data_IF_799348654764
#
_entry.id   IF_799348654764
#
_cell.length_a   1.000
_cell.length_b   1.000
_cell.length_c   1.000
_cell.angle_alpha   90.00
_cell.angle_beta   90.00
_cell.angle_gamma   90.00
#
_symmetry.space_group_name_H-M   'P 1'
#
loop_
_entity.id
_entity.type
_entity.pdbx_description
1 polymer ?
#
# COMPACT_ATOMS: atom_id res chain seq x y z
N UNK A 1 17.11 -11.54 6.50
CA UNK A 1 16.10 -11.36 6.53
C UNK A 1 15.50 -10.91 4.70
N UNK A 2 17.13 -10.11 3.89
CA UNK A 2 17.17 -9.58 2.65
C UNK A 2 15.95 -11.09 1.89
N UNK A 3 16.69 -11.86 2.38
CA UNK A 3 16.20 -13.38 1.55
C UNK A 3 14.98 -13.91 1.62
N UNK A 4 14.92 -13.49 2.71
CA UNK A 4 12.99 -14.34 2.73
C UNK A 4 12.29 -13.49 2.50
N UNK A 5 12.39 -11.67 3.05
CA UNK A 5 11.19 -10.58 1.78
C UNK A 5 11.38 -11.11 0.25
N UNK A 6 12.65 -11.12 -0.25
CA UNK A 6 13.05 -11.73 -1.78
C UNK A 6 12.42 -12.72 -1.83
N UNK A 7 12.32 -14.24 -0.66
CA UNK A 7 11.19 -15.15 -1.24
C UNK A 7 9.73 -15.07 -1.20
N UNK A 8 9.18 -14.31 -0.64
CA UNK A 8 8.03 -14.38 -0.22
C UNK A 8 7.12 -13.77 -1.77
N UNK A 9 8.38 -12.65 -2.36
CA UNK A 9 7.86 -11.47 -3.55
C UNK A 9 8.06 -12.24 -5.06
N UNK A 10 8.85 -13.70 -4.77
CA UNK A 10 9.73 -14.15 -5.78
C UNK A 10 7.91 -15.64 -5.63
N UNK A 11 8.07 -15.97 -4.65
CA UNK A 11 6.63 -16.91 -4.48
C UNK A 11 5.36 -16.17 -5.51
N UNK A 12 5.20 -14.95 -5.11
CA UNK A 12 4.00 -14.61 -5.24
C UNK A 12 4.00 -14.10 -6.55
N UNK A 13 5.07 -13.77 -6.80
CA UNK A 13 5.27 -13.66 -8.75
C UNK A 13 5.11 -14.66 -9.46
N UNK A 14 5.86 -15.76 -9.17
CA UNK A 14 5.82 -17.52 -9.46
C UNK A 14 4.03 -17.18 -9.83
N UNK A 15 3.31 -17.52 -8.80
CA UNK A 15 1.92 -17.71 -8.61
C UNK A 15 1.47 -16.81 -9.62
N UNK A 16 1.15 -15.68 -9.97
CA UNK A 16 0.81 -14.71 -10.55
C UNK A 16 1.18 -15.32 -12.14
N UNK A 17 2.43 -15.87 -12.21
CA UNK A 17 3.17 -15.91 -13.38
C UNK A 17 2.39 -16.92 -14.14
N UNK A 18 2.37 -18.01 -13.52
CA UNK A 18 1.80 -19.58 -13.37
C UNK A 18 0.06 -19.05 -13.86
N UNK A 19 -0.65 -18.64 -13.47
CA UNK A 19 -1.95 -17.71 -13.79
C UNK A 19 -2.16 -17.17 -14.90
N UNK A 20 -0.82 -16.54 -15.47
CA UNK A 20 -0.65 -15.51 -16.99
C UNK A 20 -0.81 -16.81 -17.69
N UNK A 21 0.19 -18.16 -17.85
CA UNK A 21 0.79 -18.35 -18.45
C UNK A 21 -0.45 -19.45 -18.92
N UNK A 22 -0.95 -19.55 -18.12
CA UNK A 22 -2.27 -20.68 -18.38
C UNK A 22 -3.35 -20.12 -19.22
N UNK A 23 -3.83 -18.59 -18.37
CA UNK A 23 -5.07 -17.88 -18.81
C UNK A 23 -4.49 -17.52 -20.04
N UNK A 24 -3.42 -17.29 -21.15
CA UNK A 24 -3.12 -16.48 -22.14
C UNK A 24 -3.01 -17.82 -23.10
N UNK A 25 -3.40 -18.65 -23.08
CA UNK A 25 -3.37 -19.81 -23.91
C UNK A 25 -1.71 -20.35 -24.65
N UNK A 26 -0.81 -19.89 -23.30
CA UNK A 26 0.61 -20.39 -23.94
C UNK A 26 0.82 -21.77 -23.59
N UNK A 27 0.02 -22.24 -22.76
CA UNK A 27 0.10 -23.89 -22.01
C UNK A 27 -1.51 -24.79 -22.70
N UNK A 28 -1.48 -25.85 -23.35
CA UNK A 28 -2.83 -26.42 -23.89
C UNK A 28 -3.55 -25.96 -22.53
N UNK A 29 -4.78 -25.86 -22.55
CA UNK A 29 -6.18 -25.82 -21.74
C UNK A 29 -6.61 -27.21 -21.07
N UNK A 30 -6.34 -28.36 -21.82
CA UNK A 30 -7.13 -29.36 -21.59
C UNK A 30 -6.12 -30.26 -21.59
N UNK A 31 -4.57 -30.08 -21.57
CA UNK A 31 -3.49 -30.63 -20.82
C UNK A 31 -3.71 -31.21 -19.73
N UNK A 32 -2.79 -32.29 -19.06
CA UNK A 32 -2.97 -32.80 -17.38
C UNK A 32 -2.18 -31.41 -16.82
N UNK A 33 -1.27 -30.60 -17.14
CA UNK A 33 -1.00 -29.69 -16.72
C UNK A 33 -2.21 -28.17 -16.65
N UNK A 34 -2.40 -28.24 -18.15
CA UNK A 34 -3.53 -27.12 -17.81
C UNK A 34 -4.19 -27.52 -17.38
N UNK A 35 -4.68 -28.31 -16.73
CA UNK A 35 -6.25 -28.77 -15.31
C UNK A 35 -5.72 -28.99 -13.91
N UNK A 36 -4.20 -28.96 -14.04
CA UNK A 36 -3.70 -28.53 -12.37
C UNK A 36 -3.55 -27.37 -12.17
N UNK A 37 -2.85 -26.43 -12.83
CA UNK A 37 -3.10 -24.92 -12.89
C UNK A 37 -4.29 -24.37 -13.01
N UNK A 38 -5.34 -24.60 -13.46
CA UNK A 38 -7.09 -24.32 -13.44
C UNK A 38 -7.58 -24.97 -12.11
N UNK A 39 -7.04 -25.94 -11.44
CA UNK A 39 -7.54 -26.76 -10.25
C UNK A 39 -7.00 -25.56 -8.75
N UNK A 40 -5.97 -25.14 -9.61
CA UNK A 40 -4.83 -24.44 -8.04
C UNK A 40 -5.36 -22.74 -8.49
N UNK A 41 -5.88 -22.35 -9.65
CA UNK A 41 -6.43 -20.81 -9.59
C UNK A 41 -7.65 -20.48 -9.66
N UNK A 42 -8.46 -20.85 -10.33
CA UNK A 42 -9.85 -20.99 -10.33
C UNK A 42 -10.24 -20.66 -8.81
N UNK A 43 -9.95 -21.70 -7.59
CA UNK A 43 -10.70 -21.18 -6.49
C UNK A 43 -9.80 -19.59 -5.52
N UNK A 44 -8.87 -19.16 -6.51
CA UNK A 44 -8.33 -18.02 -6.42
C UNK A 44 -9.23 -16.77 -7.15
N UNK A 45 -9.63 -17.16 -8.64
CA UNK A 45 -9.62 -16.18 -9.42
C UNK A 45 -11.40 -16.22 -9.43
N UNK A 46 -12.31 -17.17 -9.09
CA UNK A 46 -13.68 -17.17 -8.88
C UNK A 46 -14.27 -15.53 -7.73
N UNK A 47 -13.60 -15.47 -6.86
CA UNK A 47 -13.79 -14.50 -6.17
C UNK A 47 -13.68 -12.41 -6.39
N UNK A 48 -12.97 -13.03 -7.20
CA UNK A 48 -12.49 -11.88 -7.82
C UNK A 48 -13.08 -11.15 -9.04
N UNK A 49 -13.34 -12.53 -9.79
CA UNK A 49 -14.17 -12.60 -11.21
C UNK A 49 -15.01 -12.27 -10.78
N UNK A 50 -15.79 -12.32 -9.46
CA UNK A 50 -17.80 -12.28 -9.11
C UNK A 50 -17.83 -10.92 -8.84
N UNK A 51 -16.46 -10.15 -7.98
CA UNK A 51 -16.84 -8.93 -7.27
C UNK A 51 -16.52 -8.13 -8.72
N UNK A 52 -15.35 -8.51 -9.18
CA UNK A 52 -15.58 -7.72 -11.00
C UNK A 52 -16.71 -7.47 -11.96
N UNK A 53 -17.27 -8.56 -12.00
CA UNK A 53 -18.77 -8.60 -12.50
C UNK A 53 -19.52 -7.57 -11.77
N UNK A 54 -20.05 -7.78 -10.38
CA UNK A 54 -20.49 -6.59 -9.62
C UNK A 54 -20.21 -5.15 -9.58
N UNK A 55 -18.74 -5.04 -10.10
CA UNK A 55 -18.64 -3.54 -10.60
C UNK A 55 -19.09 -3.40 -11.83
N UNK A 56 -19.43 -3.68 -12.87
CA UNK A 56 -19.81 -4.11 -14.34
C UNK A 56 -18.64 -3.91 -15.16
N UNK A 57 -17.45 -4.69 -14.61
CA UNK A 57 -16.23 -4.70 -15.73
C UNK A 57 -16.19 -6.36 -16.21
N UNK A 58 -15.69 -6.00 -17.32
CA UNK A 58 -15.36 -7.46 -18.65
C UNK A 58 -14.73 -8.74 -17.76
N UNK A 59 -14.78 -9.74 -17.91
CA UNK A 59 -14.32 -10.57 -17.16
C UNK A 59 -13.28 -11.43 -17.45
N UNK A 60 -13.47 -11.17 -19.21
CA UNK A 60 -12.00 -11.54 -20.06
C UNK A 60 -10.60 -10.09 -19.44
N UNK A 61 -10.89 -9.58 -18.85
CA UNK A 61 -9.83 -8.33 -18.62
C UNK A 61 -9.35 -8.96 -16.82
N UNK A 62 -9.81 -10.05 -16.55
CA UNK A 62 -9.86 -10.28 -14.53
C UNK A 62 -9.04 -11.14 -14.30
N UNK A 63 -8.07 -11.91 -14.95
CA UNK A 63 -6.80 -12.23 -14.68
C UNK A 63 -5.66 -11.46 -15.08
N UNK A 64 -5.21 -9.84 -15.61
CA UNK A 64 -4.53 -8.65 -15.55
C UNK A 64 -5.29 -8.17 -14.26
N UNK A 65 -6.29 -7.85 -13.91
CA UNK A 65 -6.78 -7.25 -13.03
C UNK A 65 -6.42 -7.63 -11.56
N UNK A 66 -6.61 -9.45 -11.50
CA UNK A 66 -6.11 -10.27 -10.20
C UNK A 66 -4.58 -9.61 -10.01
N UNK A 67 -3.95 -10.00 -11.13
CA UNK A 67 -2.44 -10.38 -11.37
C UNK A 67 -2.07 -9.12 -10.70
N UNK A 68 -2.54 -7.63 -11.60
CA UNK A 68 -2.38 -6.08 -10.58
C UNK A 68 -2.45 -6.23 -9.22
N UNK A 69 -3.96 -6.24 -9.02
CA UNK A 69 -3.97 -6.15 -7.92
C UNK A 69 -3.38 -7.06 -6.76
N UNK A 70 -3.18 -8.44 -6.65
CA UNK A 70 -1.87 -9.30 -6.41
C UNK A 70 -0.79 -8.41 -5.64
N UNK A 71 -0.29 -8.20 -7.21
CA UNK A 71 1.30 -7.83 -7.13
C UNK A 71 1.02 -6.38 -6.35
N UNK A 72 -0.37 -5.37 -6.08
CA UNK A 72 -0.19 -4.19 -5.39
C UNK A 72 -0.32 -4.09 -4.09
N UNK A 73 -0.52 -5.28 -3.66
CA UNK A 73 -0.91 -5.93 -2.07
C UNK A 73 -0.28 -6.40 -1.73
N UNK A 74 0.94 -7.42 -3.10
CA UNK A 74 2.16 -8.03 -2.28
C UNK A 74 2.87 -7.07 -1.90
N UNK A 75 3.45 -5.88 -3.03
CA UNK A 75 4.36 -4.59 -2.85
C UNK A 75 3.94 -4.00 -1.48
N UNK A 76 2.98 -3.92 -1.10
CA UNK A 76 2.67 -2.88 0.21
C UNK A 76 2.38 -3.62 1.07
N UNK A 77 2.35 -4.50 0.97
CA UNK A 77 2.74 -6.07 2.20
C UNK A 77 4.21 -5.94 2.78
N UNK A 78 5.31 -5.90 1.72
CA UNK A 78 6.37 -5.67 1.80
C UNK A 78 7.14 -4.47 1.99
N UNK A 79 6.57 -3.51 1.72
CA UNK A 79 6.79 -2.10 2.15
C UNK A 79 6.47 -1.98 3.27
N UNK A 80 5.43 -2.36 3.88
CA UNK A 80 5.14 -2.44 5.34
C UNK A 80 5.74 -3.26 6.60
N UNK A 81 6.38 -4.20 5.95
CA UNK A 81 6.61 -5.36 6.52
C UNK A 81 8.31 -4.76 6.46
N UNK A 82 8.90 -4.30 5.69
CA UNK A 82 10.04 -3.66 5.59
C UNK A 82 10.45 -2.17 6.41
N UNK A 83 9.27 -1.61 6.63
CA UNK A 83 9.20 -0.32 7.43
C UNK A 83 9.05 -0.69 8.57
N UNK A 84 8.39 -1.66 9.32
CA UNK A 84 8.28 -2.14 10.41
C UNK A 84 9.31 -3.27 11.09
N UNK A 85 10.09 -4.11 10.28
CA UNK A 85 11.41 -4.26 10.26
C UNK A 85 12.45 -2.96 10.74
N UNK A 86 12.73 -2.05 9.67
CA UNK A 86 13.35 -1.35 9.74
C UNK A 86 13.52 -0.24 11.33
N UNK A 87 11.63 -0.24 11.83
CA UNK A 87 11.34 0.57 12.37
C UNK A 87 11.92 -0.06 13.74
N UNK A 88 11.72 -1.29 14.07
CA UNK A 88 12.47 -2.19 15.49
C UNK A 88 13.68 -2.14 15.17
N UNK A 89 14.54 -2.09 14.13
CA UNK A 89 16.12 -1.87 14.41
C UNK A 89 16.78 -0.43 14.67
N UNK A 90 15.75 0.64 14.23
CA UNK A 90 16.08 1.98 14.44
C UNK A 90 15.87 2.08 15.84
N UNK A 91 15.09 1.38 16.87
CA UNK A 91 14.41 1.41 18.14
C UNK A 91 15.47 1.00 18.65
N UNK A 92 16.09 0.03 18.67
CA UNK A 92 16.99 -0.55 19.32
C UNK A 92 18.54 -0.07 19.08
N UNK A 93 18.55 0.91 17.91
CA UNK A 93 19.87 1.20 17.90
C UNK A 93 19.86 2.78 18.51
N UNK A 94 18.37 3.60 18.07
CA UNK A 94 18.71 4.83 18.90
C UNK A 94 18.76 5.09 20.11
N UNK A 95 18.50 4.20 20.83
CA UNK A 95 18.35 4.19 22.58
C UNK A 95 19.70 3.75 22.86
N UNK A 96 20.52 3.78 22.02
CA UNK A 96 22.23 3.15 22.28
C UNK A 96 23.03 4.51 21.99
N UNK A 97 23.00 5.55 21.07
CA UNK A 97 23.53 6.33 20.49
C UNK A 97 22.67 7.76 21.01
N UNK A 98 22.43 7.83 22.28
CA UNK A 98 21.84 8.85 22.89
C UNK A 98 20.63 9.91 23.07
N UNK A 99 20.61 10.95 23.42
CA UNK A 99 19.06 11.73 23.48
C UNK A 99 18.89 12.36 22.42
N UNK A 100 20.15 12.52 20.82
CA UNK A 100 19.78 13.22 19.71
C UNK A 100 19.46 11.85 18.85
N UNK A 101 19.82 11.21 18.83
CA UNK A 101 19.81 9.91 17.98
C UNK A 101 18.02 9.41 18.42
N UNK A 102 17.48 9.55 19.69
CA UNK A 102 16.22 9.73 20.06
C UNK A 102 15.40 10.08 19.41
N UNK A 103 15.61 11.24 19.67
CA UNK A 103 14.75 12.76 18.97
C UNK A 103 14.58 12.62 17.41
N UNK A 104 16.14 12.33 16.61
CA UNK A 104 16.04 11.69 15.47
C UNK A 104 14.83 10.79 14.57
N UNK A 105 14.88 10.09 15.92
CA UNK A 105 14.22 8.60 14.85
C UNK A 105 12.78 8.95 15.54
N UNK A 106 12.42 9.59 16.58
CA UNK A 106 10.55 10.19 17.15
C UNK A 106 10.11 11.15 15.41
N UNK A 107 11.18 11.83 15.68
CA UNK A 107 10.62 12.72 14.35
C UNK A 107 10.35 11.79 13.46
N UNK A 108 11.30 11.12 12.81
CA UNK A 108 11.13 9.69 11.31
C UNK A 108 9.66 8.72 11.65
N UNK A 109 9.65 9.00 13.38
CA UNK A 109 8.32 8.05 13.08
C UNK A 109 7.13 8.35 12.99
N UNK A 110 6.93 9.63 13.67
CA UNK A 110 6.11 10.61 13.29
C UNK A 110 5.47 10.91 12.29
N UNK A 111 6.61 11.35 11.12
CA UNK A 111 6.43 11.32 10.15
C UNK A 111 5.78 10.31 9.80
N UNK A 112 6.42 8.99 9.12
CA UNK A 112 5.86 8.07 8.63
C UNK A 112 4.62 7.28 8.93
N UNK A 113 4.17 7.94 10.21
CA UNK A 113 2.81 7.11 11.17
C UNK A 113 1.66 8.44 10.18
N UNK A 114 2.08 10.00 10.09
CA UNK A 114 1.27 10.42 9.26
C UNK A 114 1.18 10.94 7.87
N UNK A 115 2.57 10.13 7.31
CA UNK A 115 2.10 9.95 5.79
C UNK A 115 1.33 8.91 5.53
N UNK A 116 1.52 7.75 6.20
CA UNK A 116 0.78 6.40 6.23
C UNK A 116 -0.74 6.47 6.57
N UNK A 117 -0.71 7.73 7.92
CA UNK A 117 -2.06 7.95 7.95
C UNK A 117 -2.86 8.79 6.05
N UNK A 118 -2.24 9.64 5.75
CA UNK A 118 -2.20 10.66 4.51
C UNK A 118 -2.75 8.97 3.25
N UNK A 119 -2.27 7.99 2.75
CA UNK A 119 -2.02 7.11 2.21
C UNK A 119 -3.47 6.02 2.19
N UNK A 120 -3.96 5.53 3.31
CA UNK A 120 -4.94 5.02 4.06
C UNK A 120 -6.49 6.40 4.03
N UNK A 121 -6.06 7.46 3.82
CA UNK A 121 -7.22 8.48 3.68
C UNK A 121 -7.43 8.72 2.16
N UNK A 122 -6.16 8.98 1.21
CA UNK A 122 -6.26 8.59 -0.63
C UNK A 122 -6.80 7.40 -1.09
N UNK A 123 -6.37 6.36 -0.39
CA UNK A 123 -6.95 4.81 -1.11
C UNK A 123 -8.45 4.81 -0.21
N UNK A 124 -9.22 4.97 1.17
CA UNK A 124 -9.87 4.93 1.60
C UNK A 124 -10.82 6.22 0.53
N UNK A 125 -10.49 7.23 0.03
CA UNK A 125 -11.66 8.01 -1.18
C UNK A 125 -11.81 7.42 -2.12
N UNK A 126 -10.90 6.71 -3.15
CA UNK A 126 -10.74 5.73 -4.00
C UNK A 126 -12.08 4.72 -3.44
N UNK A 127 -12.21 4.13 -2.66
CA UNK A 127 -12.83 2.79 -2.53
C UNK A 127 -14.22 3.42 -2.18
N UNK A 128 -14.65 5.15 -1.66
CA UNK A 128 -15.61 5.49 -0.80
C UNK A 128 -15.94 4.83 0.39
N UNK A 129 -14.84 5.01 1.19
CA UNK A 129 -14.52 4.40 2.46
C UNK A 129 -14.53 5.81 2.89
N UNK A 130 -15.80 6.63 3.25
CA UNK A 130 -15.72 7.73 3.90
C UNK A 130 -15.43 7.79 5.24
N UNK A 131 -15.60 8.85 6.57
CA UNK A 131 -14.98 9.51 7.37
C UNK A 131 -15.63 8.43 8.41
N UNK A 132 -16.98 7.96 8.44
CA UNK A 132 -17.76 6.89 8.91
C UNK A 132 -16.71 5.61 9.52
N UNK A 133 -15.95 5.19 8.32
CA UNK A 133 -15.17 3.52 8.10
C UNK A 133 -14.73 3.71 9.64
N UNK A 134 -14.68 2.36 10.68
CA UNK A 134 -13.91 2.26 11.94
C UNK A 134 -12.35 2.07 11.67
N UNK A 135 -12.21 1.63 10.40
CA UNK A 135 -11.14 1.05 9.52
C UNK A 135 -10.21 2.37 9.45
N UNK A 136 -10.77 3.47 9.08
CA UNK A 136 -10.07 5.08 7.95
C UNK A 136 -10.32 5.90 9.11
N UNK A 137 -11.29 5.76 9.88
CA UNK A 137 -11.29 6.87 10.87
C UNK A 137 -9.86 7.68 11.87
N UNK A 138 -9.48 6.82 12.29
CA UNK A 138 -8.11 6.96 13.01
C UNK A 138 -6.75 7.74 11.99
N UNK A 139 -6.85 7.42 10.64
CA UNK A 139 -6.12 8.14 10.02
C UNK A 139 -7.00 9.78 9.37
N UNK A 140 -7.93 9.88 9.83
CA UNK A 140 -8.78 11.26 9.73
C UNK A 140 -8.46 11.99 10.71
N UNK A 141 -8.52 11.46 11.96
CA UNK A 141 -7.98 11.97 13.23
C UNK A 141 -6.90 12.49 13.58
N UNK A 142 -5.66 11.21 12.66
CA UNK A 142 -4.58 11.72 12.89
C UNK A 142 -3.82 13.01 11.64
N UNK A 143 -5.01 13.09 10.71
CA UNK A 143 -4.42 14.14 9.36
C UNK A 143 -5.42 15.42 9.32
N UNK A 144 -6.48 15.64 9.74
CA UNK A 144 -7.39 16.56 9.79
C UNK A 144 -6.88 18.11 9.82
N UNK A 145 -6.31 17.97 11.35
CA UNK A 145 -5.38 19.09 11.73
C UNK A 145 -4.65 19.61 10.98
N UNK A 146 -3.94 18.90 9.96
CA UNK A 146 -2.88 19.63 8.71
C UNK A 146 -3.62 19.51 7.32
N UNK A 147 -4.92 18.95 6.87
CA UNK A 147 -5.91 18.45 5.84
C UNK A 147 -6.66 19.71 5.66
N UNK A 148 -7.31 19.99 6.49
CA UNK A 148 -8.50 20.69 6.85
C UNK A 148 -7.82 22.09 6.86
N UNK A 149 -7.20 22.60 7.52
CA UNK A 149 -6.12 23.97 6.49
C UNK A 149 -5.86 24.22 5.81
N UNK A 150 -5.17 23.16 4.80
CA UNK A 150 -4.65 22.81 3.48
C UNK A 150 -5.53 23.04 2.32
N UNK A 151 -6.52 22.08 2.79
CA UNK A 151 -7.79 21.85 1.77
C UNK A 151 -8.59 23.63 1.68
N UNK A 152 -8.46 24.45 2.83
CA UNK A 152 -9.06 25.98 2.61
C UNK A 152 -8.75 26.43 2.14
N UNK A 153 -6.84 26.42 1.70
CA UNK A 153 -6.48 27.32 1.04
C UNK A 153 -6.03 26.96 -0.78
N UNK A 154 -6.92 25.56 -0.78
CA UNK A 154 -6.31 24.78 -1.92
C UNK A 154 -7.74 24.90 -2.46
N UNK A 155 -7.52 25.53 -4.04
CA UNK A 155 -9.21 25.23 -4.91
C UNK A 155 -9.40 23.62 -5.02
N UNK A 156 -10.40 23.55 -5.06
CA UNK A 156 -10.88 22.32 -5.45
C UNK A 156 -10.71 21.94 -7.05
N UNK A 157 -9.70 21.07 -7.46
CA UNK A 157 -9.78 20.93 -8.71
C UNK A 157 -10.49 19.30 -9.29
N UNK A 158 -12.07 19.60 -9.36
CA UNK A 158 -13.36 18.38 -9.75
C UNK A 158 -13.13 17.59 -8.44
N UNK A 159 -13.21 16.30 -8.84
CA UNK A 159 -13.48 15.32 -7.51
C UNK A 159 -12.36 14.99 -7.32
N UNK A 160 -11.17 15.50 -7.53
CA UNK A 160 -9.78 14.94 -6.97
C UNK A 160 -9.19 15.99 -5.63
N UNK A 161 -9.40 15.10 -4.69
CA UNK A 161 -8.72 16.26 -3.48
C UNK A 161 -6.92 16.29 -3.59
N UNK A 162 -6.65 17.46 -4.01
CA UNK A 162 -5.38 17.57 -4.05
C UNK A 162 -4.62 17.61 -2.34
N UNK A 163 -5.26 18.41 -1.81
CA UNK A 163 -4.88 18.14 -0.17
C UNK A 163 -4.25 17.24 0.50
N UNK A 164 -4.06 16.33 0.73
CA UNK A 164 -3.23 15.31 1.13
C UNK A 164 -1.40 14.97 0.53
N UNK A 165 -1.75 16.02 -0.91
CA UNK A 165 -0.20 15.50 -1.62
C UNK A 165 0.21 17.12 -0.69
N UNK A 166 -0.35 18.02 -1.22
CA UNK A 166 0.00 19.18 -0.50
C UNK A 166 0.67 19.29 1.33
N UNK A 167 -0.60 17.93 2.31
CA UNK A 167 0.10 18.32 3.40
C UNK A 167 1.27 17.21 3.32
N UNK A 168 1.50 16.32 2.91
CA UNK A 168 2.62 15.10 2.60
C UNK A 168 3.88 15.82 2.24
N UNK A 169 3.64 17.07 1.47
CA UNK A 169 4.86 17.88 1.39
C UNK A 169 5.32 18.70 2.17
N UNK A 170 4.14 19.33 3.19
CA UNK A 170 4.38 19.68 4.31
C UNK A 170 5.12 19.53 5.35
N UNK A 171 4.59 18.00 5.38
CA UNK A 171 5.23 17.08 6.51
C UNK A 171 6.46 16.93 6.17
N UNK A 172 7.01 16.85 4.67
CA UNK A 172 8.36 16.35 4.22
C UNK A 172 8.96 17.89 4.69
N UNK A 173 9.05 18.99 4.38
CA UNK A 173 9.41 19.93 4.68
C UNK A 173 9.76 20.17 6.26
N UNK A 174 8.96 20.35 6.94
CA UNK A 174 9.00 19.97 8.15
C UNK A 174 9.84 19.03 9.12
N UNK A 175 9.71 18.31 8.73
CA UNK A 175 10.77 17.00 8.74
C UNK A 175 12.59 17.46 8.37
N UNK A 176 12.46 17.81 7.74
CA UNK A 176 13.58 18.29 6.66
C UNK A 176 14.39 19.22 7.72
N UNK A 177 13.63 20.23 8.32
CA UNK A 177 13.83 21.43 9.45
C UNK A 177 14.38 21.06 10.73
N UNK A 178 13.38 20.44 11.30
CA UNK A 178 13.56 19.99 12.18
C UNK A 178 14.92 19.33 12.29
N UNK A 179 14.81 18.20 11.52
CA UNK A 179 16.26 17.27 11.48
C UNK A 179 17.23 17.90 11.06
N UNK A 180 17.71 19.25 10.76
CA UNK A 180 18.32 19.94 10.58
C UNK A 180 18.93 20.28 11.29
N UNK A 181 18.11 20.78 12.62
CA UNK A 181 18.49 21.14 13.85
C UNK A 181 19.69 20.59 15.28
N UNK A 182 18.50 19.18 14.69
CA UNK A 182 19.43 17.96 15.20
C UNK A 182 20.58 16.89 14.82
N UNK A 183 20.57 17.65 14.41
CA UNK A 183 22.13 17.09 13.18
C UNK A 183 23.16 17.53 13.30
#
# INVERSE_FOLDING_TARGET
MRYVVFGAVVLAALAAMASWLVRERHVSPFGPLGRFLRGASDPLLDPVETRLLRMGGNPRHAGWWLVAGVAVIGLLLLALLGWLVNSWFTMSSAVQYGPRATVFMLVNWAYYVLVAALWVRVIGSWLGAFRYNRWVRPAYLLTDWIVEPLRRLLPRFGAFDWSPLAAWAALWVIKRIILSVVS
#
